data_IF_759917964973
#
_entry.id   IF_759917964973
#
_cell.length_a   1.000
_cell.length_b   1.000
_cell.length_c   1.000
_cell.angle_alpha   90.00
_cell.angle_beta   90.00
_cell.angle_gamma   90.00
#
_symmetry.space_group_name_H-M   'P 1'
#
loop_
_entity.id
_entity.type
_entity.pdbx_description
1 polymer ?
#
# COMPACT_ATOMS: atom_id res chain seq x y z
N UNK A 1 -13.48 -20.10 18.14
CA UNK A 1 -13.33 -19.29 17.08
C UNK A 1 -14.41 -18.83 16.85
N UNK A 2 -14.54 -17.30 16.10
CA UNK A 2 -15.32 -16.60 16.20
C UNK A 2 -16.65 -17.15 14.88
N UNK A 3 -16.37 -17.95 14.11
CA UNK A 3 -17.60 -18.27 13.18
C UNK A 3 -17.22 -18.29 11.70
N UNK A 4 -15.85 -17.69 11.45
CA UNK A 4 -15.78 -17.48 10.24
C UNK A 4 -14.71 -18.45 9.89
N UNK A 5 -14.78 -18.70 8.47
CA UNK A 5 -14.43 -19.92 8.03
C UNK A 5 -12.94 -19.11 6.88
N UNK A 6 -12.14 -18.75 7.67
CA UNK A 6 -11.08 -18.14 7.12
C UNK A 6 -9.77 -19.05 6.34
N UNK A 7 -9.59 -18.05 4.99
CA UNK A 7 -8.81 -19.08 4.43
C UNK A 7 -7.93 -18.53 3.71
N UNK A 8 -7.12 -18.91 3.37
CA UNK A 8 -5.72 -18.17 2.56
C UNK A 8 -5.51 -17.99 1.45
N UNK A 9 -5.21 -17.00 0.48
CA UNK A 9 -5.60 -16.15 -1.02
C UNK A 9 -4.14 -16.15 -0.89
N UNK A 10 -3.84 -15.36 -1.77
CA UNK A 10 -2.84 -14.88 -2.84
C UNK A 10 -3.16 -13.27 -2.34
N UNK A 11 -1.88 -12.56 -2.75
CA UNK A 11 -1.81 -11.23 -2.08
C UNK A 11 -2.46 -10.75 -2.80
N UNK A 12 -3.14 -9.63 -1.99
CA UNK A 12 -4.41 -8.77 -3.07
C UNK A 12 -4.12 -6.76 -2.71
N UNK A 13 -4.30 -6.67 -4.29
CA UNK A 13 -4.36 -5.12 -4.00
C UNK A 13 -2.92 -4.84 -4.71
N UNK A 14 -2.65 -3.22 -4.96
CA UNK A 14 -1.52 -2.66 -5.41
C UNK A 14 -1.69 -1.17 -5.22
N UNK A 15 -1.04 -0.56 -4.25
CA UNK A 15 -1.85 0.07 -3.56
C UNK A 15 -0.71 1.57 -3.48
N UNK A 16 -1.09 2.46 -4.33
CA UNK A 16 0.27 3.27 -5.09
C UNK A 16 -0.38 4.68 -3.88
N UNK A 17 0.21 4.84 -2.70
CA UNK A 17 -0.69 5.85 -1.97
C UNK A 17 0.53 7.38 -1.84
N UNK A 18 -0.17 8.46 -1.36
CA UNK A 18 0.40 9.91 -0.88
C UNK A 18 -0.32 10.50 0.46
N UNK A 19 0.37 10.37 1.36
CA UNK A 19 0.02 10.94 2.71
C UNK A 19 0.91 12.40 2.24
N UNK A 20 0.00 13.51 2.63
CA UNK A 20 0.51 14.74 2.79
C UNK A 20 0.56 15.01 4.54
N UNK A 21 1.95 15.62 5.06
CA UNK A 21 2.14 15.93 6.23
C UNK A 21 1.70 17.42 6.97
N UNK A 22 1.16 17.30 7.73
CA UNK A 22 0.42 18.88 8.36
C UNK A 22 1.80 20.34 7.90
N UNK A 23 2.83 19.82 7.96
CA UNK A 23 3.91 20.86 7.38
C UNK A 23 3.77 20.94 5.90
N UNK A 24 3.14 19.91 4.86
CA UNK A 24 3.17 20.13 3.76
C UNK A 24 3.77 19.60 2.90
N UNK A 25 5.04 18.51 3.59
CA UNK A 25 5.50 17.38 3.32
C UNK A 25 5.43 16.30 2.56
N UNK A 26 5.26 15.90 1.54
CA UNK A 26 4.99 14.33 0.70
C UNK A 26 5.77 13.05 0.94
N UNK A 27 4.73 12.06 1.98
CA UNK A 27 5.20 11.04 2.02
C UNK A 27 4.44 10.03 0.67
N UNK A 28 5.08 9.27 0.06
CA UNK A 28 4.99 8.28 -0.57
C UNK A 28 5.31 7.06 -0.55
N UNK A 29 4.91 5.81 -0.64
CA UNK A 29 4.60 4.59 -0.33
C UNK A 29 3.92 3.90 -1.70
N UNK A 30 5.09 3.07 -2.53
CA UNK A 30 4.46 2.30 -3.30
C UNK A 30 4.10 0.41 -3.23
N UNK A 31 3.52 -0.19 -3.51
CA UNK A 31 3.07 -1.47 -3.14
C UNK A 31 4.39 -2.53 -3.50
N UNK A 32 4.77 -3.25 -2.04
CA UNK A 32 5.86 -4.03 -2.76
C UNK A 32 5.48 -5.95 -3.40
N UNK A 33 4.07 -5.26 -3.88
CA UNK A 33 3.31 -6.65 -4.45
C UNK A 33 3.45 -6.47 -5.66
N UNK A 34 4.19 -5.38 -6.16
CA UNK A 34 4.32 -4.56 -8.05
C UNK A 34 5.71 -4.79 -7.88
N UNK A 35 6.27 -5.09 -8.47
CA UNK A 35 7.59 -5.12 -8.72
C UNK A 35 8.07 -4.25 -10.51
N UNK A 36 8.99 -3.16 -10.01
CA UNK A 36 9.19 -1.75 -11.15
C UNK A 36 8.44 -0.79 -10.81
N UNK A 37 7.05 -0.89 -9.88
CA UNK A 37 7.10 0.22 -9.34
C UNK A 37 7.88 1.55 -9.18
N UNK A 38 6.88 2.19 -9.01
CA UNK A 38 7.40 4.05 -8.36
C UNK A 38 6.71 4.72 -7.64
N UNK A 39 7.09 5.37 -6.91
CA UNK A 39 6.51 6.45 -6.07
C UNK A 39 8.03 8.28 -6.05
N UNK A 40 7.49 8.76 -6.65
CA UNK A 40 8.42 9.79 -7.06
C UNK A 40 8.12 11.42 -6.41
N UNK A 41 9.14 11.99 -6.07
CA UNK A 41 8.76 13.62 -6.10
C UNK A 41 9.79 14.60 -7.04
N UNK A 42 9.57 16.18 -6.34
CA UNK A 42 10.25 16.74 -7.19
C UNK A 42 11.42 17.55 -6.15
#
# INVERSE_FOLDING_TARGET
>A
AKGQKVALNEAMGSTQSIMVGSDGELYGASDSRLVDDLTAGY
#
